data_IF_389702978507
#
_entry.id   IF_389702978507
#
_cell.length_a   1.000
_cell.length_b   1.000
_cell.length_c   1.000
_cell.angle_alpha   90.00
_cell.angle_beta   90.00
_cell.angle_gamma   90.00
#
_symmetry.space_group_name_H-M   'P 1'
#
loop_
_entity.id
_entity.type
_entity.pdbx_description
1 polymer ?
#
# COMPACT_ATOMS: atom_id res chain seq x y z
N UNK A 1 12.74 4.02 -9.44
CA UNK A 1 13.54 3.34 -8.22
C UNK A 1 12.64 2.12 -8.13
N UNK A 2 12.76 0.98 -8.41
CA UNK A 2 11.20 0.06 -7.78
C UNK A 2 12.25 -0.70 -6.33
N UNK A 3 11.34 -0.57 -5.41
CA UNK A 3 11.50 -1.62 -3.84
C UNK A 3 11.68 -2.66 -4.22
N UNK A 4 12.66 -3.71 -4.56
CA UNK A 4 12.50 -4.82 -4.30
C UNK A 4 11.57 -5.33 -3.40
N UNK A 5 11.39 -4.92 -2.06
CA UNK A 5 10.81 -5.60 -0.78
C UNK A 5 10.12 -4.09 -0.51
N UNK A 6 8.84 -4.20 0.17
CA UNK A 6 8.43 -3.27 1.40
C UNK A 6 8.39 -3.79 2.63
N UNK A 7 8.88 -2.85 3.66
CA UNK A 7 8.26 -3.09 4.82
C UNK A 7 7.77 -1.83 5.69
N UNK A 8 7.45 -2.23 7.29
CA UNK A 8 7.33 -1.25 7.82
C UNK A 8 7.84 0.45 7.89
N UNK A 9 9.62 -0.17 7.75
CA UNK A 9 10.37 1.17 8.09
C UNK A 9 10.54 1.62 6.93
N UNK A 10 10.36 0.95 5.79
CA UNK A 10 10.12 1.72 4.49
C UNK A 10 9.13 2.79 4.65
N UNK A 11 7.81 2.56 4.94
CA UNK A 11 6.40 3.52 5.10
C UNK A 11 6.97 4.51 6.36
N UNK A 12 8.01 4.73 6.97
CA UNK A 12 8.09 5.45 8.15
C UNK A 12 8.99 6.33 8.06
N UNK A 13 10.26 6.09 6.66
CA UNK A 13 11.63 6.64 6.60
C UNK A 13 11.82 7.00 4.97
N UNK A 14 12.11 7.71 4.17
CA UNK A 14 13.57 7.86 2.88
C UNK A 14 11.82 8.13 2.16
N UNK A 15 12.57 8.04 0.87
CA UNK A 15 11.63 8.32 -0.42
C UNK A 15 10.50 6.96 -0.26
N UNK A 16 10.32 5.82 -0.28
CA UNK A 16 8.87 5.39 0.21
C UNK A 16 7.59 6.62 0.96
N UNK A 17 7.93 6.83 2.05
CA UNK A 17 7.31 8.14 3.23
C UNK A 17 7.09 9.13 2.21
N UNK A 18 8.13 9.50 1.48
CA UNK A 18 7.94 11.20 0.56
C UNK A 18 6.92 10.34 -0.02
N UNK A 19 6.77 9.40 -1.07
CA UNK A 19 5.91 9.56 -2.05
C UNK A 19 4.52 8.93 -1.50
N UNK A 20 4.62 8.42 -0.61
CA UNK A 20 2.95 7.60 0.32
C UNK A 20 2.37 9.28 0.72
N UNK A 21 3.21 10.39 1.65
CA UNK A 21 2.81 11.64 1.91
C UNK A 21 2.27 12.34 0.62
N UNK A 22 3.18 12.09 -0.14
CA UNK A 22 2.72 12.79 -1.21
C UNK A 22 1.10 12.37 -2.28
N UNK A 23 1.28 10.92 -2.25
CA UNK A 23 -0.28 10.45 -2.73
C UNK A 23 -1.26 10.88 -2.05
N UNK A 24 -1.46 10.65 -0.33
CA UNK A 24 -2.21 11.35 0.38
C UNK A 24 -2.72 13.00 0.53
N UNK A 25 -1.42 13.37 -0.34
CA UNK A 25 -1.84 15.06 -0.02
C UNK A 25 -2.53 15.52 -1.69
N UNK A 26 -2.24 14.97 -2.49
CA UNK A 26 -2.06 15.08 -4.05
C UNK A 26 -3.93 14.24 -4.06
N UNK A 27 -4.35 13.39 -3.11
CA UNK A 27 -5.65 12.65 -3.32
C UNK A 27 -6.43 13.36 -2.02
N UNK A 28 -6.08 14.51 -1.74
CA UNK A 28 -7.23 15.34 -0.76
C UNK A 28 -7.58 15.11 0.42
N UNK A 29 -6.46 13.57 1.24
CA UNK A 29 -6.66 13.27 2.37
C UNK A 29 -6.75 13.95 3.27
N UNK A 30 -8.04 14.13 4.21
CA UNK A 30 -8.16 15.07 5.53
C UNK A 30 -7.14 13.79 6.70
N UNK A 31 -6.34 14.67 7.44
CA UNK A 31 -5.78 13.92 8.54
C UNK A 31 -6.20 12.57 9.38
N UNK A 32 -6.92 12.73 9.61
CA UNK A 32 -7.87 10.91 10.16
C UNK A 32 -7.68 10.52 8.89
N UNK A 33 -8.10 10.61 7.34
CA UNK A 33 -8.07 9.68 6.59
C UNK A 33 -6.84 9.39 6.42
N UNK A 34 -5.75 10.41 6.25
CA UNK A 34 -4.00 10.09 5.89
C UNK A 34 -3.80 8.94 7.70
N UNK A 35 -4.48 9.46 8.81
CA UNK A 35 -3.81 8.39 10.05
C UNK A 35 -4.81 7.21 9.33
N UNK A 36 -5.58 7.04 9.11
CA UNK A 36 -5.90 5.29 8.27
C UNK A 36 -5.71 5.01 7.54
N UNK A 37 -5.19 5.43 6.42
CA UNK A 37 -4.59 5.07 5.55
C UNK A 37 -2.80 4.75 5.54
N UNK A 38 -2.30 5.90 7.08
CA UNK A 38 -1.20 4.73 7.39
C UNK A 38 -0.96 3.69 8.21
N UNK A 39 -2.04 3.25 9.11
CA UNK A 39 -2.61 2.43 9.68
C UNK A 39 -2.99 1.08 9.30
N UNK A 40 -3.83 1.21 8.14
CA UNK A 40 -3.93 0.43 7.08
C UNK A 40 -2.85 -0.07 6.37
N UNK A 41 -2.21 0.54 5.69
CA UNK A 41 -1.04 -0.02 5.02
C UNK A 41 0.04 -0.81 6.13
N UNK A 42 0.61 -0.51 7.12
CA UNK A 42 1.09 -0.95 8.32
C UNK A 42 0.50 -2.39 8.63
N UNK A 43 -0.72 -2.28 8.57
CA UNK A 43 -1.74 -3.51 8.86
C UNK A 43 -1.56 -4.41 7.56
N UNK A 44 -1.61 -3.89 6.83
CA UNK A 44 -1.50 -4.86 5.55
C UNK A 44 -0.15 -5.65 5.21
N UNK A 45 1.00 -4.77 5.59
CA UNK A 45 2.52 -5.18 5.12
C UNK A 45 2.45 -6.02 6.61
N UNK A 46 2.02 -5.41 7.89
CA UNK A 46 2.29 -6.74 8.82
C UNK A 46 2.21 -8.15 8.37
N UNK A 47 0.43 -8.30 8.35
CA UNK A 47 -0.19 -9.37 7.65
C UNK A 47 0.35 -10.05 6.41
N UNK A 48 0.76 -9.67 5.58
CA UNK A 48 1.48 -10.62 4.62
C UNK A 48 3.28 -11.09 5.34
N UNK A 49 3.66 -10.02 5.32
CA UNK A 49 4.97 -10.37 6.04
C UNK A 49 5.14 -11.45 7.30
N UNK A 50 4.20 -11.77 8.16
CA UNK A 50 3.70 -12.95 9.10
C UNK A 50 3.46 -13.80 8.08
N UNK A 51 2.22 -13.73 7.10
CA UNK A 51 1.82 -14.84 6.91
C UNK A 51 2.62 -15.91 5.90
N UNK A 52 4.27 -15.31 5.19
CA UNK A 52 4.88 -15.60 4.80
C UNK A 52 5.91 -15.75 5.45
N UNK A 53 6.50 -15.64 6.68
CA UNK A 53 7.43 -15.62 6.78
C UNK A 53 8.69 -14.23 7.06
N UNK A 54 8.45 -13.36 5.87
CA UNK A 54 8.91 -12.76 5.05
C UNK A 54 9.91 -11.85 6.20
N UNK A 55 11.03 -11.94 6.51
CA UNK A 55 12.26 -11.14 7.06
C UNK A 55 12.52 -9.75 6.07
N UNK A 56 12.26 -9.61 5.17
CA UNK A 56 13.00 -8.58 4.41
C UNK A 56 11.98 -7.79 3.70
N UNK A 57 10.55 -8.20 4.28
CA UNK A 57 9.42 -6.93 3.41
C UNK A 57 8.69 -8.05 2.76
N UNK A 58 7.55 -6.90 2.42
CA UNK A 58 6.68 -7.65 1.09
C UNK A 58 6.78 -7.29 -0.36
N UNK A 59 6.76 -8.66 -1.76
CA UNK A 59 7.06 -8.05 -2.76
C UNK A 59 5.92 -7.93 -3.85
N UNK A 60 5.99 -7.52 -5.20
CA UNK A 60 4.83 -6.94 -5.89
C UNK A 60 4.22 -8.28 -5.96
N UNK A 61 3.99 -9.29 -6.12
CA UNK A 61 3.41 -10.51 -5.96
C UNK A 61 2.38 -11.02 -4.77
N UNK A 62 3.01 -9.87 -3.73
CA UNK A 62 2.08 -10.05 -2.81
C UNK A 62 1.10 -8.54 -2.44
N UNK A 63 0.86 -7.95 -3.49
CA UNK A 63 0.19 -6.28 -3.27
C UNK A 63 -0.65 -7.22 -3.30
N UNK A 64 -1.18 -8.63 -3.91
CA UNK A 64 -2.76 -8.78 -4.34
C UNK A 64 -3.44 -9.27 -2.71
N UNK A 65 -2.65 -10.13 -2.40
CA UNK A 65 -2.77 -10.06 -0.65
C UNK A 65 -3.25 -9.49 0.17
N UNK A 66 -2.33 -8.05 0.24
CA UNK A 66 -2.19 -6.99 1.03
C UNK A 66 -3.87 -6.64 0.63
N UNK A 67 -3.86 -6.32 -0.44
CA UNK A 67 -5.51 -5.76 -1.11
C UNK A 67 -6.12 -6.51 -0.43
N UNK A 68 -6.51 -7.63 -0.82
CA UNK A 68 -7.73 -8.40 -0.66
C UNK A 68 -7.64 -8.81 1.66
N UNK A 69 -6.30 -8.55 1.86
CA UNK A 69 -6.65 -8.98 3.60
C UNK A 69 -7.36 -7.29 4.23
N UNK A 70 -7.21 -6.04 2.83
CA UNK A 70 -7.54 -4.54 3.53
C UNK A 70 -9.07 -4.46 2.99
N UNK A 71 -9.81 -5.31 1.83
CA UNK A 71 -10.85 -5.62 1.51
C UNK A 71 -11.89 -6.10 2.36
N UNK A 72 -11.04 -7.45 3.09
CA UNK A 72 -12.18 -7.85 3.72
C UNK A 72 -12.09 -7.46 4.91
N UNK A 73 -10.64 -6.81 5.83
CA UNK A 73 -10.59 -6.29 7.16
C UNK A 73 -11.24 -4.98 7.50
N UNK A 74 -11.28 -4.05 6.06
CA UNK A 74 -12.36 -2.84 6.45
C UNK A 74 -13.38 -3.06 5.60
N UNK A 75 -13.74 -4.23 5.35
CA UNK A 75 -15.26 -4.32 4.67
C UNK A 75 -16.79 -3.53 5.61
N UNK A 76 -16.76 -2.63 5.74
CA UNK A 76 -18.12 -1.72 5.94
C UNK A 76 -17.87 -0.28 6.17
N UNK A 77 -18.68 0.56 6.74
CA UNK A 77 -18.51 1.90 6.18
C UNK A 77 -18.25 2.62 7.26
N UNK A 78 -17.30 2.06 8.04
CA UNK A 78 -16.46 2.63 9.03
C UNK A 78 -14.99 3.00 9.06
N UNK A 79 -14.21 1.79 8.58
CA UNK A 79 -13.25 1.15 8.28
C UNK A 79 -11.56 2.32 7.29
N UNK A 80 -12.73 2.08 5.79
CA UNK A 80 -11.42 2.99 5.37
C UNK A 80 -12.48 3.23 3.99
N UNK A 81 -12.13 4.33 3.27
CA UNK A 81 -13.35 5.18 2.70
C UNK A 81 -12.72 4.57 0.99
N UNK A 82 -13.24 4.58 -0.44
CA UNK A 82 -12.92 4.38 -1.56
C UNK A 82 -11.14 5.25 -2.14
N UNK A 83 -11.26 6.40 -1.56
CA UNK A 83 -10.06 7.38 -1.80
C UNK A 83 -8.77 6.63 -0.77
N UNK A 84 -9.00 6.31 -0.05
CA UNK A 84 -8.18 5.78 0.91
C UNK A 84 -7.45 4.33 0.74
N UNK A 85 -8.71 3.68 -0.07
CA UNK A 85 -8.05 2.47 -0.56
C UNK A 85 -7.14 2.97 -1.67
N UNK A 86 -7.53 3.76 -2.49
CA UNK A 86 -6.43 3.79 -3.83
C UNK A 86 -5.59 4.62 -3.60
N UNK A 87 -5.61 5.39 -2.57
CA UNK A 87 -4.19 5.83 -2.28
C UNK A 87 -3.28 4.63 -1.75
N UNK A 88 -3.51 3.63 -1.15
CA UNK A 88 -3.03 2.17 -0.84
C UNK A 88 -2.54 1.81 -1.91
N UNK A 89 -3.79 1.37 -2.42
CA UNK A 89 -3.52 0.68 -4.06
C UNK A 89 -2.07 1.33 -4.62
N UNK A 90 -2.33 2.88 -4.96
CA UNK A 90 -1.12 3.26 -6.07
C UNK A 90 -0.03 3.79 -5.44
N UNK A 91 0.21 3.23 -4.10
CA UNK A 91 1.16 3.74 -3.33
C UNK A 91 1.90 2.08 -3.28
N UNK A 92 1.65 0.89 -3.51
CA UNK A 92 1.90 -0.60 -3.26
C UNK A 92 2.32 -0.47 -4.87
N UNK A 93 1.82 -0.12 -6.02
CA UNK A 93 1.86 0.02 -7.55
C UNK A 93 2.95 0.92 -7.57
N UNK A 94 2.91 2.16 -6.73
CA UNK A 94 4.14 2.69 -6.93
C UNK A 94 5.09 2.79 -6.58
N UNK A 95 5.48 1.91 -5.05
CA UNK A 95 6.59 1.44 -4.84
C UNK A 95 7.42 0.08 -5.23
N UNK A 96 6.57 -1.01 -5.63
CA UNK A 96 7.01 -2.14 -6.42
C UNK A 96 7.45 -1.74 -7.91
N UNK A 97 6.53 -1.22 -8.78
CA UNK A 97 5.87 -1.02 -10.20
C UNK A 97 7.07 -0.51 -11.43
N UNK A 98 7.16 -1.61 -11.91
CA UNK A 98 5.91 -2.99 -12.66
C UNK A 98 6.97 -3.49 -13.98
N UNK A 99 7.17 -4.50 -13.54
CA UNK A 99 7.19 -5.86 -15.23
C UNK A 99 5.53 -5.70 -15.90
N UNK A 100 5.24 -4.54 -16.26
CA UNK A 100 4.49 -4.68 -17.91
C UNK A 100 3.88 -3.64 -18.22
N UNK A 101 4.76 -3.03 -18.60
CA UNK A 101 4.32 -2.05 -19.75
C UNK A 101 3.46 -2.98 -20.98
N UNK A 102 2.34 -2.17 -21.02
CA UNK A 102 2.03 -2.20 -22.77
C UNK A 102 1.26 -3.80 -23.41
N UNK A 103 0.31 -4.49 -22.65
CA UNK A 103 -0.25 -5.49 -23.69
C UNK A 103 -2.03 -5.64 -23.06
N UNK A 104 -2.53 -4.47 -23.74
CA UNK A 104 -4.11 -4.86 -23.57
C UNK A 104 -4.71 -3.63 -24.33
N UNK A 105 -4.06 -3.69 -25.80
CA UNK A 105 -4.91 -3.33 -26.41
C UNK A 105 -4.60 -3.81 -27.71
N UNK A 106 -5.13 -4.86 -28.04
CA UNK A 106 -4.90 -5.63 -29.13
C UNK A 106 -6.82 -6.20 -30.03
#
# INVERSE_FOLDING_TARGET
MNYSNLTHEHLERGRPREMFTHLQNTHGLQEHGKARVDEAMKAAVAHVAKKYDLREGMKEHHIGEAMNYLEKHYEGRHDLKPKELEVINKSFIGHFGVAKTEEEVV
#
